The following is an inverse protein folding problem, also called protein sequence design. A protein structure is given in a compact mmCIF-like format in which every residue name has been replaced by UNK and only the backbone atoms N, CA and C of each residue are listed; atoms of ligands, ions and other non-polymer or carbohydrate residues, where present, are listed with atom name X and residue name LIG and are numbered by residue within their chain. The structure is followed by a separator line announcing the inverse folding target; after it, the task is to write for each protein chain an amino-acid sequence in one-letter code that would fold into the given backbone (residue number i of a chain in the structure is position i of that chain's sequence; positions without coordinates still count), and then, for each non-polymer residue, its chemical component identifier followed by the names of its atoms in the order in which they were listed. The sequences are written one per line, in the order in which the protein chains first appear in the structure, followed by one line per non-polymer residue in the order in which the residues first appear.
data_IF_917696240929
#
_entry.id   IF_917696240929
#
_cell.length_a   1.000
_cell.length_b   1.000
_cell.length_c   1.000
_cell.angle_alpha   90.00
_cell.angle_beta   90.00
_cell.angle_gamma   90.00
#
_symmetry.space_group_name_H-M   'P 1'
#
loop_
_entity.id
_entity.type
_entity.pdbx_description
1 polymer ?
#
# COMPACT_ATOMS: atom_id res chain seq x y z
N UNK A 1 13.81 6.01 17.69
CA UNK A 1 12.36 6.41 17.76
C UNK A 1 10.90 5.58 18.39
N UNK A 2 10.50 6.30 18.50
CA UNK A 2 9.33 4.92 18.85
C UNK A 2 8.88 4.34 17.81
N UNK A 3 8.75 3.09 17.74
CA UNK A 3 7.96 1.87 17.19
C UNK A 3 6.90 2.36 16.89
N UNK A 4 6.15 2.57 15.47
CA UNK A 4 4.48 2.11 14.72
C UNK A 4 3.94 1.12 15.17
N UNK A 5 2.61 1.06 15.55
CA UNK A 5 2.01 -0.21 15.36
C UNK A 5 1.59 -0.35 14.48
N UNK A 6 1.07 -1.46 13.64
CA UNK A 6 0.68 -1.65 12.30
C UNK A 6 0.11 -3.44 12.46
N UNK A 7 -1.42 -3.82 12.07
CA UNK A 7 -1.94 -4.84 12.13
C UNK A 7 -1.49 -5.00 10.45
N UNK A 8 -1.26 -6.28 9.84
CA UNK A 8 -0.28 -6.61 8.61
C UNK A 8 -0.88 -7.83 8.14
N UNK A 9 -1.00 -8.18 7.07
CA UNK A 9 -1.65 -9.57 5.91
C UNK A 9 -0.19 -9.90 5.65
N UNK A 10 0.25 -11.10 6.00
CA UNK A 10 1.41 -11.84 5.72
C UNK A 10 1.12 -12.13 4.04
N UNK A 11 1.25 -12.35 3.17
CA UNK A 11 0.79 -11.81 1.56
C UNK A 11 2.17 -12.50 1.05
N UNK A 12 2.39 -13.95 0.53
CA UNK A 12 3.56 -14.71 0.03
C UNK A 12 3.37 -14.69 -2.17
N UNK A 13 2.38 -13.84 -1.78
CA UNK A 13 2.35 -13.39 -3.87
C UNK A 13 2.72 -11.82 -3.88
N UNK A 14 2.22 -11.22 -2.58
CA UNK A 14 3.16 -9.87 -2.69
C UNK A 14 4.56 -9.88 -2.95
N UNK A 15 5.41 -9.20 -4.13
CA UNK A 15 6.76 -9.21 -4.53
C UNK A 15 7.68 -7.86 -3.22
N UNK A 16 6.63 -7.24 -2.60
CA UNK A 16 7.14 -6.10 -1.78
C UNK A 16 6.07 -5.54 -0.69
N UNK A 17 6.55 -4.85 0.36
CA UNK A 17 5.93 -4.47 0.98
C UNK A 17 5.01 -3.38 0.51
N UNK A 18 3.61 -3.07 0.97
CA UNK A 18 2.50 -2.03 1.31
C UNK A 18 2.26 -1.47 2.26
N UNK A 19 1.64 -0.43 2.48
CA UNK A 19 1.21 0.51 3.33
C UNK A 19 -0.43 1.05 2.63
N UNK A 20 -1.29 0.80 3.74
CA UNK A 20 -1.99 1.89 4.28
C UNK A 20 -2.19 2.76 4.36
N UNK A 21 -2.73 3.72 3.30
CA UNK A 21 -2.08 5.24 2.61
C UNK A 21 -2.92 6.19 4.25
N UNK A 22 -4.31 5.44 4.74
CA UNK A 22 -4.78 6.06 5.99
C UNK A 22 -3.81 5.80 6.76
N UNK A 23 -3.18 4.65 7.44
CA UNK A 23 -2.02 4.64 7.88
C UNK A 23 -1.16 5.57 7.87
N UNK A 24 -0.62 5.16 6.73
CA UNK A 24 0.77 6.24 6.69
C UNK A 24 0.47 7.71 6.84
N UNK A 25 -0.54 8.33 6.61
CA UNK A 25 -0.88 9.48 6.90
C UNK A 25 -0.97 9.87 8.40
N UNK A 26 -1.72 8.83 9.00
CA UNK A 26 -1.89 9.37 10.56
C UNK A 26 -0.97 9.12 11.39
N UNK A 27 0.78 8.37 10.63
CA UNK A 27 1.32 8.29 11.21
C UNK A 27 2.67 9.37 10.90
N UNK A 28 1.97 10.43 9.96
CA UNK A 28 3.27 11.11 9.47
C UNK A 28 3.90 11.04 8.53
N UNK A 29 3.81 10.04 7.85
CA UNK A 29 4.78 9.23 6.74
C UNK A 29 4.49 10.52 5.53
N UNK A 30 5.59 11.02 5.27
CA UNK A 30 5.35 12.04 3.91
C UNK A 30 5.14 10.67 2.70
N UNK A 31 3.68 11.13 1.87
CA UNK A 31 3.57 10.49 0.37
C UNK A 31 3.54 11.39 -0.89
N UNK A 32 4.55 10.55 -1.34
CA UNK A 32 4.54 11.09 -3.06
C UNK A 32 4.30 10.58 -3.80
N UNK A 33 2.99 11.53 -4.39
CA UNK A 33 2.30 10.95 -5.71
C UNK A 33 2.79 10.64 -6.56
N UNK A 34 2.72 9.24 -7.43
CA UNK A 34 3.37 8.69 -8.32
C UNK A 34 2.90 9.46 -9.49
N UNK A 35 3.87 10.08 -10.69
CA UNK A 35 3.52 10.72 -11.80
C UNK A 35 3.08 9.68 -12.78
N UNK A 36 2.31 8.24 -12.57
CA UNK A 36 1.73 7.57 -13.28
C UNK A 36 1.55 6.31 -12.33
N UNK A 37 0.22 6.02 -12.61
CA UNK A 37 -0.35 4.76 -11.74
C UNK A 37 0.51 3.33 -12.27
N UNK A 38 0.87 2.36 -11.13
CA UNK A 38 1.44 1.23 -10.73
C UNK A 38 0.00 0.16 -11.49
N UNK A 39 -0.11 0.10 -12.54
CA UNK A 39 -0.96 -0.83 -13.00
C UNK A 39 -0.81 -2.46 -12.52
N UNK A 40 -1.30 -2.88 -11.00
CA UNK A 40 -1.52 -4.21 -10.95
C UNK A 40 -2.96 -4.51 -11.14
N UNK A 41 -3.00 -6.00 -10.87
CA UNK A 41 -4.06 -6.74 -11.34
C UNK A 41 -4.01 -7.31 -9.60
N UNK A 42 -5.37 -7.57 -8.94
CA UNK A 42 -5.92 -7.85 -7.95
C UNK A 42 -5.71 -9.65 -8.40
N UNK A 43 -6.14 -10.18 -7.29
CA UNK A 43 -6.16 -12.06 -7.72
C UNK A 43 -7.76 -12.38 -8.73
N UNK A 44 -8.68 -11.29 -8.15
CA UNK A 44 -9.62 -11.69 -9.25
C UNK A 44 -9.89 -10.84 -11.03
N UNK A 45 -8.74 -10.32 -10.78
CA UNK A 45 -8.63 -9.53 -12.51
C UNK A 45 -9.01 -8.19 -12.64
N UNK A 46 -9.05 -7.59 -11.67
CA UNK A 46 -9.65 -6.24 -11.37
C UNK A 46 -8.61 -5.40 -11.37
N UNK A 47 -8.01 -4.37 -11.59
CA UNK A 47 -7.19 -3.46 -11.97
C UNK A 47 -7.26 -2.82 -10.09
N UNK A 48 -5.82 -2.55 -9.92
CA UNK A 48 -6.23 -1.76 -8.24
C UNK A 48 -6.26 -0.77 -8.48
N UNK A 49 -6.91 0.26 -7.49
CA UNK A 49 -7.46 1.80 -7.62
C UNK A 49 -5.95 2.45 -7.31
N UNK A 50 -5.96 3.52 -8.83
CA UNK A 50 -4.75 3.95 -8.76
C UNK A 50 -3.39 3.84 -7.66
N UNK A 51 -2.95 2.44 -7.63
CA UNK A 51 -1.92 1.99 -6.75
C UNK A 51 -2.09 1.96 -5.86
N UNK A 52 -3.29 2.07 -5.39
CA UNK A 52 -4.01 1.54 -3.83
C UNK A 52 -4.22 0.09 -3.93
N UNK A 53 -3.89 -0.20 -2.81
CA UNK A 53 -4.22 -1.86 -2.43
C UNK A 53 -5.53 -1.62 -1.95
N UNK A 54 -6.41 -1.99 -2.31
CA UNK A 54 -7.75 -2.25 -2.20
C UNK A 54 -8.61 -3.21 -1.44
#
# INVERSE_FOLDING_TARGET
GKARRAEAMIDSGADGVFLDQKWAERQGIELKKLGETIRVKNIDGTFNQAGGIS
#
